data_IF_311043775353
#
_entry.id   IF_311043775353
#
_cell.length_a   1.000
_cell.length_b   1.000
_cell.length_c   1.000
_cell.angle_alpha   90.00
_cell.angle_beta   90.00
_cell.angle_gamma   90.00
#
_symmetry.space_group_name_H-M   'P 1'
#
loop_
_entity.id
_entity.type
_entity.pdbx_description
1 polymer ?
#
# COMPACT_ATOMS: atom_id res chain seq x y z
N UNK A 1 -9.02 -5.68 -19.62
CA UNK A 1 -9.86 -4.45 -18.97
C UNK A 1 -9.79 -4.80 -17.44
N UNK A 2 -9.72 -6.47 -17.04
CA UNK A 2 -9.37 -6.14 -15.10
C UNK A 2 -8.34 -5.01 -14.28
N UNK A 3 -6.90 -5.44 -15.33
CA UNK A 3 -5.54 -5.11 -14.80
C UNK A 3 -5.85 -3.09 -15.33
N UNK A 4 -6.22 -2.91 -16.55
CA UNK A 4 -6.23 -1.43 -16.33
C UNK A 4 -7.69 -0.99 -15.41
N UNK A 5 -8.63 -1.84 -15.21
CA UNK A 5 -9.30 -1.17 -14.21
C UNK A 5 -8.86 -0.90 -13.13
N UNK A 6 -8.13 -1.91 -12.67
CA UNK A 6 -7.16 -2.05 -11.35
C UNK A 6 -6.19 -0.73 -11.22
N UNK A 7 -5.82 -0.23 -12.32
CA UNK A 7 -4.89 0.81 -12.20
C UNK A 7 -5.31 2.27 -11.90
N UNK A 8 -7.20 2.14 -12.00
CA UNK A 8 -7.43 3.31 -11.87
C UNK A 8 -7.65 3.91 -10.44
N UNK A 9 -7.91 3.68 -9.59
CA UNK A 9 -7.47 4.08 -8.20
C UNK A 9 -6.38 4.99 -7.96
N UNK A 10 -4.95 4.28 -8.68
CA UNK A 10 -3.84 5.35 -8.59
C UNK A 10 -4.13 7.29 -9.07
N UNK A 11 -4.83 6.81 -10.39
CA UNK A 11 -4.99 8.00 -11.52
C UNK A 11 -5.40 8.74 -10.49
N UNK A 12 -7.40 8.42 -10.12
CA UNK A 12 -8.00 9.19 -9.06
C UNK A 12 -8.26 9.55 -7.57
N UNK A 13 -7.37 8.85 -7.82
CA UNK A 13 -6.60 9.12 -5.75
C UNK A 13 -5.76 9.76 -5.26
N UNK A 14 -5.07 10.53 -6.56
CA UNK A 14 -3.89 11.34 -6.35
C UNK A 14 -4.50 13.05 -6.31
N UNK A 15 -5.35 13.06 -6.87
CA UNK A 15 -5.69 14.50 -6.36
C UNK A 15 -6.97 14.67 -5.18
N UNK A 16 -7.81 13.57 -4.89
CA UNK A 16 -8.42 13.49 -3.69
C UNK A 16 -8.01 13.53 -2.27
N UNK A 17 -6.47 12.84 -2.46
CA UNK A 17 -5.82 12.33 -1.53
C UNK A 17 -4.75 13.60 -1.39
N UNK A 18 -4.45 14.02 -1.68
CA UNK A 18 -3.06 15.41 -1.55
C UNK A 18 -4.08 16.43 -0.91
N UNK A 19 -5.20 16.63 -1.37
CA UNK A 19 -6.04 17.53 -0.92
C UNK A 19 -6.39 17.25 0.95
N UNK A 20 -6.98 16.40 0.49
CA UNK A 20 -7.08 15.76 1.92
C UNK A 20 -6.30 15.69 3.29
N UNK A 21 -4.94 15.17 2.95
CA UNK A 21 -3.57 15.23 3.31
C UNK A 21 -3.12 16.74 3.82
N UNK A 22 -3.28 17.36 3.11
CA UNK A 22 -2.93 19.16 3.46
C UNK A 22 -4.03 19.78 3.95
N UNK A 23 -5.01 19.62 3.76
CA UNK A 23 -6.39 20.86 4.32
C UNK A 23 -6.67 20.50 5.50
N UNK A 24 -7.37 18.83 5.80
CA UNK A 24 -8.09 18.41 6.85
C UNK A 24 -7.70 17.43 7.73
N UNK A 25 -6.78 16.44 7.69
CA UNK A 25 -6.34 15.15 8.59
C UNK A 25 -4.94 15.06 8.78
N UNK A 26 -3.92 15.89 8.05
CA UNK A 26 -2.72 15.27 7.71
C UNK A 26 -2.54 13.88 6.99
N UNK A 27 -1.35 13.68 6.58
CA UNK A 27 -0.78 12.52 6.42
C UNK A 27 -0.83 11.03 7.01
N UNK A 28 -0.39 11.57 8.31
CA UNK A 28 0.13 10.41 9.32
C UNK A 28 -1.39 9.79 9.49
N UNK A 29 -1.91 10.46 9.66
CA UNK A 29 -3.71 9.56 9.64
C UNK A 29 -4.06 9.35 8.97
N UNK A 30 -4.29 9.62 7.31
CA UNK A 30 -4.39 9.17 6.03
C UNK A 30 -3.62 7.54 5.83
N UNK A 31 -2.19 7.80 6.12
CA UNK A 31 -1.67 6.60 5.93
C UNK A 31 -2.08 5.27 6.82
N UNK A 32 -1.90 5.46 8.17
CA UNK A 32 -2.56 4.90 8.95
C UNK A 32 -3.96 4.13 8.31
N UNK A 33 -5.00 5.02 8.23
CA UNK A 33 -6.28 4.55 7.40
C UNK A 33 -6.22 3.54 6.36
N UNK A 34 -5.41 4.07 5.39
CA UNK A 34 -5.04 3.66 4.19
C UNK A 34 -4.24 1.94 4.61
N UNK A 35 -3.55 2.04 5.18
CA UNK A 35 -2.70 0.43 5.79
C UNK A 35 -4.20 -0.29 6.09
N UNK A 36 -4.91 0.52 7.22
CA UNK A 36 -6.10 -0.67 7.55
C UNK A 36 -6.85 -0.58 6.10
N UNK A 37 -6.89 -0.43 5.22
CA UNK A 37 -7.97 -0.30 4.27
C UNK A 37 -7.13 -1.39 3.06
N UNK A 38 -5.72 -1.39 3.11
CA UNK A 38 -4.77 -2.41 2.84
C UNK A 38 -5.39 -4.12 3.01
N UNK A 39 -4.92 -3.96 4.57
CA UNK A 39 -4.58 -5.18 5.51
C UNK A 39 -6.31 -5.92 5.43
N UNK A 40 -6.96 -4.82 5.51
CA UNK A 40 -8.35 -5.71 5.63
C UNK A 40 -8.85 -5.99 4.13
N UNK A 41 -8.57 -5.55 3.32
CA UNK A 41 -8.76 -6.06 1.86
C UNK A 41 -8.02 -7.22 1.44
N UNK A 42 -6.86 -7.34 1.81
CA UNK A 42 -5.61 -8.55 1.72
C UNK A 42 -6.08 -9.59 2.57
N UNK A 43 -7.06 -9.89 3.88
CA UNK A 43 -7.69 -10.77 4.08
C UNK A 43 -9.07 -11.27 3.71
N UNK A 44 -9.48 -9.89 3.04
CA UNK A 44 -11.17 -10.23 2.16
C UNK A 44 -10.70 -11.00 1.29
N UNK A 45 -9.65 -10.29 0.66
CA UNK A 45 -9.32 -11.43 -0.54
C UNK A 45 -8.88 -13.15 -0.02
N UNK A 46 -8.48 -13.47 1.00
CA UNK A 46 -7.90 -14.78 1.41
C UNK A 46 -9.36 -15.13 2.03
N UNK A 47 -10.16 -14.79 2.00
CA UNK A 47 -11.21 -14.83 2.70
C UNK A 47 -12.16 -15.24 1.40
N UNK A 48 -12.46 -14.88 0.44
CA UNK A 48 -12.91 -14.65 -0.94
C UNK A 48 -13.29 -16.21 -1.35
N UNK A 49 -14.08 -17.24 -1.47
CA UNK A 49 -14.30 -18.28 -2.37
C UNK A 49 -15.49 -18.40 -3.02
N UNK A 50 -15.91 -17.30 -3.76
CA UNK A 50 -16.75 -16.97 -4.87
C UNK A 50 -16.29 -17.78 -6.11
N UNK A 51 -17.36 -17.81 -6.73
CA UNK A 51 -17.08 -18.15 -8.38
C UNK A 51 -17.16 -16.66 -9.44
N UNK A 52 -17.56 -15.64 -8.46
CA UNK A 52 -17.84 -14.69 -9.26
C UNK A 52 -16.97 -13.67 -9.60
N UNK A 53 -16.62 -13.30 -10.67
CA UNK A 53 -15.38 -12.67 -11.30
C UNK A 53 -15.36 -11.36 -10.56
N UNK A 54 -17.09 -10.81 -10.48
CA UNK A 54 -17.64 -8.76 -10.23
C UNK A 54 -16.36 -9.07 -8.40
N UNK A 55 -17.29 -10.31 -7.62
CA UNK A 55 -16.42 -10.21 -6.20
C UNK A 55 -15.07 -10.26 -6.73
N UNK A 56 -14.68 -11.00 -7.03
CA UNK A 56 -12.85 -11.21 -7.05
C UNK A 56 -12.64 -9.52 -7.62
N UNK A 57 -13.25 -9.04 -8.49
CA UNK A 57 -12.81 -7.54 -8.93
C UNK A 57 -13.44 -6.39 -7.93
N UNK A 58 -14.02 -6.81 -7.38
CA UNK A 58 -14.04 -5.71 -5.84
C UNK A 58 -13.61 -5.96 -5.09
N UNK A 59 -13.13 -7.06 -4.45
CA UNK A 59 -11.92 -7.53 -3.03
C UNK A 59 -10.91 -7.04 -3.81
N UNK A 60 -10.48 -7.44 -4.93
CA UNK A 60 -8.63 -6.79 -5.82
C UNK A 60 -8.92 -5.38 -5.69
N UNK A 61 -9.91 -4.29 -6.27
CA UNK A 61 -10.45 -3.04 -6.21
C UNK A 61 -9.67 -3.05 -4.64
N UNK A 62 -10.32 -2.93 -3.98
CA UNK A 62 -10.24 -2.94 -2.25
C UNK A 62 -8.36 -2.56 -1.80
N UNK A 63 -7.83 -3.70 -2.50
CA UNK A 63 -5.97 -3.62 -2.38
C UNK A 63 -5.91 -2.68 -2.97
N UNK A 64 -5.98 -2.40 -4.15
CA UNK A 64 -5.43 -1.34 -4.97
C UNK A 64 -5.73 -0.21 -4.45
N UNK A 65 -7.07 0.05 -4.10
CA UNK A 65 -7.03 1.43 -3.23
C UNK A 65 -6.45 2.05 -2.01
N UNK A 66 -6.09 0.64 -1.05
CA UNK A 66 -5.29 0.74 0.18
C UNK A 66 -3.80 1.27 -0.38
N UNK A 67 -3.45 0.61 -1.87
CA UNK A 67 -2.01 0.66 -2.10
C UNK A 67 -1.89 2.31 -2.60
N UNK A 68 -2.61 2.36 -3.57
CA UNK A 68 -2.58 3.82 -3.94
C UNK A 68 -2.95 5.35 -2.97
N UNK A 69 -3.32 4.78 -2.04
CA UNK A 69 -3.41 5.40 -0.89
C UNK A 69 -1.90 5.97 0.08
N UNK A 70 -1.14 4.52 0.24
CA UNK A 70 -0.42 4.47 1.04
C UNK A 70 0.91 4.84 0.10
N UNK A 71 1.03 4.94 -1.23
CA UNK A 71 2.03 5.13 -2.27
C UNK A 71 2.15 7.43 -1.79
N UNK A 72 0.64 7.42 -2.46
CA UNK A 72 0.65 8.74 -2.81
C UNK A 72 0.98 9.56 -0.97
N UNK A 73 0.66 8.95 0.02
CA UNK A 73 0.63 9.63 1.50
C UNK A 73 2.36 9.29 1.51
N UNK A 74 2.67 8.07 1.83
CA UNK A 74 4.14 8.14 2.06
C UNK A 74 5.04 8.85 1.19
N UNK A 75 4.55 9.11 -0.09
CA UNK A 75 5.81 9.66 -1.22
C UNK A 75 5.57 11.57 -1.08
N UNK A 76 4.22 11.99 -0.70
CA UNK A 76 4.02 13.25 0.31
C UNK A 76 4.18 13.81 1.42
N UNK A 77 4.28 12.78 2.46
CA UNK A 77 5.26 12.85 3.61
C UNK A 77 6.49 12.96 3.57
N UNK A 78 7.08 12.07 2.86
CA UNK A 78 8.64 12.17 2.57
C UNK A 78 9.38 13.36 2.02
N UNK A 79 8.63 13.98 0.79
CA UNK A 79 8.67 14.97 0.32
C UNK A 79 8.50 16.39 0.84
N UNK A 80 7.05 16.63 1.69
CA UNK A 80 7.35 17.79 2.70
C UNK A 80 8.03 17.92 3.85
N UNK A 81 9.15 17.08 3.68
CA UNK A 81 10.17 17.02 4.92
C UNK A 81 11.44 17.02 4.92
N UNK A 82 11.66 16.83 3.34
CA UNK A 82 13.15 17.22 2.89
C UNK A 82 13.75 17.96 2.15
N UNK A 83 14.73 18.55 2.57
CA UNK A 83 15.14 19.75 1.45
C UNK A 83 15.39 19.35 0.11
N UNK A 84 15.46 20.41 -1.14
CA UNK A 84 15.80 20.28 -2.60
C UNK A 84 17.50 19.74 -2.39
N UNK A 85 18.41 19.79 -1.25
CA UNK A 85 19.85 19.94 -1.69
C UNK A 85 19.98 18.61 -1.01
N UNK A 86 18.79 17.92 -0.64
CA UNK A 86 18.88 16.64 0.12
C UNK A 86 18.92 15.19 -0.98
N UNK A 87 19.80 15.35 -1.97
CA UNK A 87 19.73 14.33 -3.51
C UNK A 87 20.36 12.64 -2.71
N UNK A 88 20.99 12.85 -1.72
CA UNK A 88 21.07 11.18 -1.56
C UNK A 88 19.90 10.77 -0.51
N UNK A 89 19.12 11.43 0.09
CA UNK A 89 17.86 10.90 0.56
C UNK A 89 17.12 10.49 -0.36
N UNK A 90 16.78 11.10 -1.22
CA UNK A 90 15.99 10.87 -2.48
C UNK A 90 16.48 9.86 -3.26
N UNK A 91 17.83 9.35 -3.60
CA UNK A 91 18.16 8.74 -4.12
C UNK A 91 17.68 6.70 -3.27
N UNK A 92 18.13 7.00 -2.23
CA UNK A 92 18.08 6.18 -0.75
C UNK A 92 16.69 6.17 -0.98
N UNK A 93 15.20 6.82 -0.93
CA UNK A 93 14.24 6.97 -0.40
C UNK A 93 13.44 6.12 -1.82
N UNK A 94 14.41 6.27 -2.97
CA UNK A 94 13.41 5.90 -4.38
C UNK A 94 14.02 4.39 -4.38
N UNK A 95 15.43 3.92 -4.11
CA UNK A 95 15.42 2.60 -4.02
C UNK A 95 15.10 1.52 -3.10
N UNK A 96 14.32 2.31 -1.89
CA UNK A 96 13.72 1.09 -1.13
C UNK A 96 12.54 0.46 -1.53
N UNK A 97 11.86 0.83 -2.77
CA UNK A 97 10.63 0.91 -3.48
C UNK A 97 11.39 -0.81 -4.25
N UNK A 98 12.59 -0.26 -5.70
CA UNK A 98 13.04 -1.84 -6.13
C UNK A 98 13.27 -2.90 -5.19
N UNK A 99 14.03 -2.00 -3.78
CA UNK A 99 14.45 -3.34 -2.84
C UNK A 99 13.53 -4.04 -2.33
N UNK A 100 11.98 -3.35 -1.77
CA UNK A 100 11.05 -3.77 -1.63
C UNK A 100 10.54 -5.07 -2.43
N UNK A 101 10.36 -4.62 -3.61
CA UNK A 101 10.11 -5.55 -4.43
C UNK A 101 11.07 -6.80 -4.98
N UNK A 102 12.11 -6.95 -4.51
CA UNK A 102 12.75 -7.81 -4.54
C UNK A 102 12.94 -9.22 -2.74
N UNK A 103 12.84 -8.29 -2.31
CA UNK A 103 12.14 -8.84 -0.98
C UNK A 103 11.01 -9.51 -0.92
N UNK A 104 9.62 -9.11 -1.42
CA UNK A 104 8.79 -9.14 -1.36
C UNK A 104 8.75 -10.21 -2.06
N UNK A 105 9.39 -10.44 -3.39
CA UNK A 105 9.53 -11.48 -4.51
C UNK A 105 9.84 -12.97 -3.60
N UNK A 106 10.93 -12.75 -3.29
CA UNK A 106 12.06 -13.79 -2.83
C UNK A 106 10.94 -14.28 -1.38
N UNK A 107 10.74 -13.82 -0.55
CA UNK A 107 9.77 -13.83 0.70
C UNK A 107 8.67 -14.39 -0.21
N UNK A 108 7.91 -14.34 -0.99
CA UNK A 108 6.92 -15.24 -1.96
C UNK A 108 7.10 -16.55 -2.14
N UNK A 109 8.40 -16.56 -3.09
CA UNK A 109 8.71 -17.22 -3.17
C UNK A 109 9.16 -18.92 -2.61
N UNK A 110 9.33 -18.56 -1.13
CA UNK A 110 9.59 -19.12 -0.18
C UNK A 110 8.56 -19.63 0.42
N UNK A 111 7.53 -18.77 0.80
CA UNK A 111 6.53 -19.15 1.19
C UNK A 111 5.76 -20.32 0.48
N UNK A 112 5.63 -19.94 -1.15
CA UNK A 112 4.86 -20.80 -1.91
C UNK A 112 5.26 -22.65 -2.30
N UNK A 113 6.55 -22.53 -1.40
CA UNK A 113 7.04 -23.79 -1.25
C UNK A 113 6.42 -24.78 -0.20
N UNK A 114 6.04 -23.96 0.62
CA UNK A 114 5.05 -24.70 1.50
C UNK A 114 3.88 -24.99 2.18
N UNK A 115 3.53 -23.20 1.52
CA UNK A 115 1.65 -22.65 1.38
C UNK A 115 1.24 -22.62 0.00
N UNK A 116 -0.23 -22.78 0.54
CA UNK A 116 -1.18 -22.66 -0.93
C UNK A 116 -0.67 -21.12 -1.42
N UNK A 117 -1.47 -20.81 -2.72
CA UNK A 117 -1.12 -19.46 -3.11
C UNK A 117 -2.38 -18.80 -2.25
N UNK A 118 -3.02 -18.95 -1.89
CA UNK A 118 -4.08 -18.03 -1.11
C UNK A 118 -3.54 -17.08 0.34
N UNK A 119 -2.64 -18.35 0.84
CA UNK A 119 -1.84 -18.08 2.00
C UNK A 119 -0.88 -16.36 1.73
N UNK A 120 -0.43 -16.22 0.92
CA UNK A 120 0.34 -14.79 0.20
C UNK A 120 -0.78 -13.92 0.52
N UNK A 121 -1.93 -13.79 0.68
CA UNK A 121 -2.85 -13.30 1.18
C UNK A 121 -2.83 -12.16 2.60
N UNK A 122 -2.78 -13.45 2.88
CA UNK A 122 -2.78 -13.26 4.88
C UNK A 122 -1.21 -13.05 4.97
N UNK A 123 0.17 -13.49 4.50
CA UNK A 123 1.36 -13.39 4.56
C UNK A 123 1.37 -11.40 4.33
N UNK A 124 0.57 -11.41 2.76
CA UNK A 124 0.72 -9.76 2.69
C UNK A 124 0.10 -8.69 3.96
N UNK A 125 -1.11 -9.30 4.14
CA UNK A 125 -2.09 -8.51 5.47
C UNK A 125 -1.01 -8.79 7.08
N UNK A 126 -0.24 -9.37 6.82
CA UNK A 126 0.82 -9.28 8.31
C UNK A 126 1.91 -8.31 8.11
N UNK A 127 2.21 -8.51 6.54
CA UNK A 127 3.43 -7.29 6.28
C UNK A 127 3.03 -5.88 6.35
N UNK A 128 1.95 -5.84 6.39
CA UNK A 128 0.98 -4.12 6.18
C UNK A 128 0.56 -4.14 7.50
N UNK A 129 -0.19 -4.59 8.14
CA UNK A 129 -0.18 -4.71 10.17
C UNK A 129 1.15 -4.07 10.27
N UNK A 130 2.70 -5.32 10.27
CA UNK A 130 3.33 -4.63 10.52
C UNK A 130 3.91 -3.13 10.61
N UNK A 131 4.00 -2.60 9.28
CA UNK A 131 3.97 -1.18 9.16
C UNK A 131 3.55 -0.09 9.61
N UNK A 132 1.77 -0.49 10.63
CA UNK A 132 2.03 0.34 11.38
C UNK A 132 2.48 0.55 12.46
N UNK A 133 3.68 0.00 12.35
CA UNK A 133 4.43 0.21 13.85
C UNK A 133 5.28 1.43 13.74
N UNK A 134 6.04 1.51 12.08
CA UNK A 134 6.61 2.92 12.74
C UNK A 134 5.52 3.68 12.11
N UNK A 135 4.29 3.72 11.34
CA UNK A 135 3.66 4.88 10.88
C UNK A 135 3.09 5.41 12.33
N UNK A 136 2.83 4.76 13.62
CA UNK A 136 2.32 5.25 14.72
C UNK A 136 3.48 6.41 15.54
N UNK A 137 4.81 6.00 14.58
CA UNK A 137 5.94 6.59 15.32
C UNK A 137 6.09 8.32 14.19
N UNK A 138 5.32 8.32 13.55
CA UNK A 138 5.98 9.35 12.75
C UNK A 138 5.53 10.62 13.49
N UNK A 139 5.70 11.70 12.79
CA UNK A 139 6.08 13.35 13.72
C UNK A 139 4.70 13.23 13.29
N UNK A 140 3.90 14.03 13.88
CA UNK A 140 2.81 14.77 13.81
C UNK A 140 3.57 16.28 13.17
N UNK A 141 3.58 17.14 12.05
CA UNK A 141 3.61 18.23 11.63
C UNK A 141 2.19 18.91 11.88
#
# INVERSE_FOLDING_TARGET
>A
IIFSVMLLPFVVLQYPMGFLADKKMGEKKLLIFALFIMAFSAIAVYLTNSPSALIWSLVMLGTRIGAAMVEILRDSYFYKRIDGDDVDLIGFFRTAMPVGYILAASLSFVFLLFLPLSAIFILSALVVFSALVPAFYLSKK
#
